data_IF_780751250915
#
_entry.id   IF_780751250915
#
_cell.length_a   1.000
_cell.length_b   1.000
_cell.length_c   1.000
_cell.angle_alpha   90.00
_cell.angle_beta   90.00
_cell.angle_gamma   90.00
#
_symmetry.space_group_name_H-M   'P 1'
#
loop_
_entity.id
_entity.type
_entity.pdbx_description
1 polymer ?
#
# COMPACT_ATOMS: atom_id res chain seq x y z
N UNK A 1 30.77 -68.95 -22.57
CA UNK A 1 29.88 -68.24 -21.55
C UNK A 1 30.56 -66.87 -22.32
N UNK A 2 29.64 -65.69 -21.75
CA UNK A 2 29.96 -64.23 -22.29
C UNK A 2 29.29 -63.82 -23.57
N UNK A 3 27.74 -63.84 -23.52
CA UNK A 3 27.09 -62.67 -24.65
C UNK A 3 27.74 -60.84 -24.08
N UNK A 4 27.54 -60.44 -25.65
CA UNK A 4 28.61 -59.26 -25.60
C UNK A 4 27.41 -57.88 -25.81
N UNK A 5 26.69 -57.17 -25.17
CA UNK A 5 25.64 -56.43 -25.18
C UNK A 5 25.82 -54.91 -25.64
N UNK A 6 24.72 -54.48 -26.30
CA UNK A 6 24.98 -53.19 -27.53
C UNK A 6 24.86 -51.75 -27.07
N UNK A 7 25.42 -51.29 -28.28
CA UNK A 7 25.92 -49.66 -27.55
C UNK A 7 24.92 -48.78 -27.23
N UNK A 8 25.27 -47.52 -26.39
CA UNK A 8 24.24 -46.71 -25.85
C UNK A 8 24.57 -45.34 -26.25
N UNK A 9 23.47 -44.72 -26.85
CA UNK A 9 23.66 -42.88 -27.48
C UNK A 9 24.85 -41.99 -26.86
N UNK A 10 25.74 -41.52 -27.13
CA UNK A 10 26.46 -40.48 -26.66
C UNK A 10 25.15 -39.28 -26.81
N UNK A 11 24.60 -39.32 -25.68
CA UNK A 11 23.93 -37.28 -25.71
C UNK A 11 24.65 -36.10 -25.29
N UNK A 12 25.23 -35.60 -26.38
CA UNK A 12 26.00 -34.59 -26.14
C UNK A 12 25.86 -33.11 -24.68
N UNK A 13 26.70 -33.42 -24.05
CA UNK A 13 27.00 -32.42 -23.08
C UNK A 13 27.55 -30.97 -23.71
N UNK A 14 26.66 -29.77 -23.59
CA UNK A 14 26.70 -28.66 -23.98
C UNK A 14 28.15 -28.04 -23.27
N UNK A 15 29.04 -27.65 -23.47
CA UNK A 15 30.18 -26.97 -22.58
C UNK A 15 29.91 -25.34 -22.35
N UNK A 16 29.89 -25.68 -21.40
CA UNK A 16 29.75 -24.09 -20.43
C UNK A 16 31.17 -24.21 -20.19
N UNK A 17 32.40 -23.41 -20.72
CA UNK A 17 33.35 -22.11 -20.24
C UNK A 17 33.16 -21.41 -19.59
N UNK A 18 33.32 -21.78 -17.93
CA UNK A 18 33.60 -20.82 -16.87
C UNK A 18 34.75 -21.18 -16.00
N UNK A 19 36.01 -21.02 -16.56
CA UNK A 19 37.14 -20.98 -15.19
C UNK A 19 37.20 -19.40 -14.67
N UNK A 20 36.84 -19.50 -13.84
CA UNK A 20 36.69 -18.14 -12.74
C UNK A 20 37.22 -18.07 -11.02
N UNK A 21 38.84 -18.91 -10.97
CA UNK A 21 38.96 -18.86 -9.37
C UNK A 21 39.36 -17.73 -9.27
N UNK A 22 38.05 -17.23 -8.51
CA UNK A 22 38.15 -15.52 -7.96
C UNK A 22 37.21 -15.51 -6.50
N UNK A 23 37.52 -15.61 -5.51
CA UNK A 23 36.95 -15.59 -4.12
C UNK A 23 36.15 -14.35 -3.90
N UNK A 24 34.57 -14.72 -3.44
CA UNK A 24 33.74 -13.73 -3.15
C UNK A 24 34.07 -12.99 -1.64
N UNK A 25 35.23 -12.06 -1.59
CA UNK A 25 35.44 -11.41 -0.19
C UNK A 25 34.10 -11.09 0.83
N UNK A 26 34.57 -12.16 1.92
CA UNK A 26 33.30 -11.32 2.73
C UNK A 26 32.35 -12.79 3.12
N UNK A 27 32.48 -13.88 3.05
CA UNK A 27 31.55 -15.13 3.11
C UNK A 27 32.19 -16.28 2.10
N UNK A 28 33.22 -16.95 3.45
CA UNK A 28 34.03 -18.17 2.58
C UNK A 28 33.37 -19.44 1.91
N UNK A 29 34.33 -20.56 1.72
CA UNK A 29 33.89 -21.11 0.46
C UNK A 29 33.22 -22.26 0.35
N UNK A 30 32.06 -21.94 1.39
CA UNK A 30 30.75 -22.97 1.49
C UNK A 30 29.16 -22.66 1.29
N UNK A 31 28.97 -20.83 0.62
CA UNK A 31 27.95 -20.35 0.46
C UNK A 31 27.63 -20.43 -0.96
N UNK A 32 27.14 -21.92 -1.64
CA UNK A 32 26.35 -21.86 -2.93
C UNK A 32 24.68 -21.62 -2.47
N UNK A 33 23.95 -21.55 -1.32
CA UNK A 33 23.06 -21.74 -1.02
C UNK A 33 22.55 -20.15 -1.27
N UNK A 34 21.70 -19.70 -1.45
CA UNK A 34 20.96 -18.45 -2.00
C UNK A 34 20.65 -18.21 -0.62
N UNK A 35 21.05 -17.29 0.42
CA UNK A 35 20.70 -16.71 1.88
C UNK A 35 19.08 -16.59 1.88
N UNK A 36 18.27 -16.26 0.80
CA UNK A 36 16.63 -15.75 0.63
C UNK A 36 16.38 -17.38 -0.10
N UNK A 37 14.72 -18.01 0.07
CA UNK A 37 14.51 -19.28 -0.59
C UNK A 37 14.10 -18.84 -1.96
N UNK A 38 13.86 -19.37 -2.73
CA UNK A 38 13.39 -18.84 -4.37
C UNK A 38 12.23 -18.00 -4.34
N UNK A 39 11.27 -17.97 -3.52
CA UNK A 39 10.13 -17.61 -3.62
C UNK A 39 10.33 -16.14 -2.79
N UNK A 40 11.13 -15.84 -2.37
CA UNK A 40 11.31 -14.29 -2.56
C UNK A 40 11.46 -13.15 -3.15
N UNK A 41 10.50 -12.05 -3.09
CA UNK A 41 9.75 -11.53 -4.26
C UNK A 41 10.15 -9.84 -4.04
N UNK A 42 10.98 -9.86 -2.66
CA UNK A 42 11.17 -8.71 -2.59
C UNK A 42 11.91 -7.70 -3.25
N UNK A 43 11.45 -6.39 -3.58
CA UNK A 43 11.77 -5.58 -4.62
C UNK A 43 12.97 -4.83 -4.35
N UNK A 44 13.68 -4.21 -5.05
CA UNK A 44 14.96 -3.18 -4.47
C UNK A 44 14.28 -1.82 -4.54
N UNK A 45 13.41 -1.88 -6.08
CA UNK A 45 13.04 -0.52 -6.22
C UNK A 45 11.41 -0.26 -6.67
N UNK A 46 11.10 0.61 -5.79
CA UNK A 46 9.36 0.68 -5.58
C UNK A 46 8.76 1.26 -7.05
N UNK A 47 7.62 1.48 -7.06
CA UNK A 47 7.41 2.01 -8.34
C UNK A 47 7.30 3.37 -8.15
N UNK A 48 7.30 4.06 -6.69
CA UNK A 48 7.19 5.51 -6.99
C UNK A 48 8.57 6.74 -6.54
N UNK A 49 8.62 7.34 -6.69
CA UNK A 49 9.79 8.16 -5.95
C UNK A 49 9.37 8.65 -4.39
N UNK A 50 10.72 9.09 -3.85
CA UNK A 50 10.24 9.46 -2.12
C UNK A 50 9.58 10.63 -2.71
N UNK A 51 9.49 11.50 -3.22
CA UNK A 51 8.28 12.64 -3.22
C UNK A 51 6.95 12.84 -3.84
N UNK A 52 6.78 11.40 -4.66
CA UNK A 52 5.56 10.41 -5.03
C UNK A 52 5.22 10.12 -3.44
N UNK A 53 5.87 9.39 -2.74
CA UNK A 53 5.14 8.58 -1.33
C UNK A 53 5.22 10.05 -0.27
N UNK A 54 5.68 11.00 -0.52
CA UNK A 54 5.73 11.91 0.20
C UNK A 54 3.89 12.60 0.23
N UNK A 55 3.55 13.37 -0.87
CA UNK A 55 2.75 13.21 -1.20
C UNK A 55 1.57 12.71 -1.03
N UNK A 56 1.67 11.63 -1.40
CA UNK A 56 0.67 10.71 -0.48
C UNK A 56 0.54 10.02 0.74
N UNK A 57 1.59 10.58 1.62
CA UNK A 57 0.93 9.99 2.87
C UNK A 57 0.80 11.38 3.24
N UNK A 58 0.82 12.17 2.80
CA UNK A 58 0.12 14.06 3.28
C UNK A 58 -1.11 13.35 3.32
N UNK A 59 -1.58 13.11 1.89
CA UNK A 59 -2.88 13.21 1.35
C UNK A 59 -4.15 12.10 2.78
N UNK A 60 -2.74 10.80 2.83
CA UNK A 60 -3.41 9.49 3.67
C UNK A 60 -3.69 10.45 5.17
N UNK A 61 -2.66 10.95 5.62
CA UNK A 61 -2.46 11.62 6.99
C UNK A 61 -3.72 12.87 6.65
N UNK A 62 -4.15 13.51 5.68
CA UNK A 62 -5.64 14.49 6.00
C UNK A 62 -6.13 13.54 6.00
N UNK A 63 -6.93 12.24 5.22
CA UNK A 63 -8.31 11.49 5.07
C UNK A 63 -7.98 11.16 6.51
N UNK A 64 -7.20 10.52 7.65
CA UNK A 64 -7.16 9.67 8.52
C UNK A 64 -7.49 10.43 9.68
N UNK A 65 -7.15 11.87 9.58
CA UNK A 65 -6.95 12.95 10.31
C UNK A 65 -8.67 13.50 10.48
N UNK A 66 -9.45 13.72 9.25
CA UNK A 66 -10.58 13.97 9.45
C UNK A 66 -11.89 12.93 9.77
N UNK A 67 -11.39 11.82 9.47
CA UNK A 67 -12.03 10.70 9.92
C UNK A 67 -12.48 10.39 11.32
N UNK A 68 -10.56 10.83 11.81
CA UNK A 68 -10.60 10.47 13.52
C UNK A 68 -11.38 11.49 14.17
N UNK A 69 -11.40 12.81 13.44
CA UNK A 69 -12.46 13.85 14.56
C UNK A 69 -13.84 13.52 14.20
N UNK A 70 -14.21 13.38 12.82
CA UNK A 70 -15.48 12.93 12.40
C UNK A 70 -16.41 11.55 13.65
N UNK A 71 -15.35 10.73 13.57
CA UNK A 71 -16.00 9.67 14.73
C UNK A 71 -15.58 10.12 16.10
N UNK A 72 -14.70 10.75 16.62
CA UNK A 72 -14.94 11.49 17.71
C UNK A 72 -15.78 12.45 18.05
N UNK A 73 -16.22 13.19 17.02
CA UNK A 73 -17.39 13.86 17.25
C UNK A 73 -18.73 13.24 17.36
N UNK A 74 -18.91 12.06 15.98
CA UNK A 74 -19.89 11.40 16.62
C UNK A 74 -20.29 10.85 17.67
N UNK A 75 -19.81 10.27 18.54
CA UNK A 75 -19.65 9.55 19.59
C UNK A 75 -20.65 10.54 20.81
N UNK A 76 -20.79 11.97 20.85
CA UNK A 76 -21.30 12.38 21.31
C UNK A 76 -23.26 12.55 20.74
N UNK A 77 -23.17 12.57 19.51
CA UNK A 77 -24.40 12.36 18.88
C UNK A 77 -24.87 11.43 18.86
N UNK A 78 -24.79 10.18 18.07
CA UNK A 78 -25.02 8.95 18.44
C UNK A 78 -25.75 8.31 19.20
N UNK A 79 -27.26 8.24 19.37
CA UNK A 79 -27.80 7.46 20.44
C UNK A 79 -27.59 6.00 20.99
N UNK A 80 -27.31 5.16 19.91
CA UNK A 80 -26.59 3.53 19.91
C UNK A 80 -25.97 3.18 20.82
N UNK A 81 -25.59 2.60 22.14
CA UNK A 81 -24.65 2.57 22.75
C UNK A 81 -23.31 1.33 22.09
N UNK A 82 -23.51 0.64 21.07
CA UNK A 82 -22.79 -0.15 20.87
C UNK A 82 -22.01 0.57 19.42
N UNK A 83 -22.30 1.42 18.73
CA UNK A 83 -21.79 2.27 18.05
C UNK A 83 -20.66 2.72 18.92
N UNK A 84 -21.02 3.71 19.87
CA UNK A 84 -19.93 4.34 20.32
C UNK A 84 -19.09 3.40 20.66
N UNK A 85 -19.59 2.33 21.14
CA UNK A 85 -18.27 1.23 21.90
C UNK A 85 -17.42 1.02 21.02
N UNK A 86 -18.06 0.61 19.37
CA UNK A 86 -17.32 0.16 18.29
C UNK A 86 -16.44 1.31 18.01
N UNK A 87 -16.62 3.19 17.74
CA UNK A 87 -16.42 4.08 17.59
C UNK A 87 -15.26 4.42 18.35
N UNK A 88 -15.17 4.28 19.63
CA UNK A 88 -13.57 4.76 20.37
C UNK A 88 -12.45 3.57 19.79
N UNK A 89 -12.31 2.79 19.40
CA UNK A 89 -11.12 1.67 19.16
C UNK A 89 -11.30 2.64 17.90
N UNK A 90 -11.60 2.66 16.77
CA UNK A 90 -11.45 2.94 15.76
C UNK A 90 -11.18 4.60 15.00
N UNK A 91 -11.87 5.32 16.28
CA UNK A 91 -11.23 6.58 16.30
C UNK A 91 -9.68 6.64 17.10
N UNK A 92 -8.96 6.19 17.91
CA UNK A 92 -8.12 5.82 18.46
C UNK A 92 -7.09 5.33 17.08
N UNK A 93 -7.88 4.17 16.33
CA UNK A 93 -6.81 3.80 15.45
C UNK A 93 -6.67 4.64 13.94
N UNK A 94 -7.33 5.01 13.76
CA UNK A 94 -7.47 6.68 13.06
C UNK A 94 -6.12 7.59 13.30
N UNK A 95 -6.38 8.31 14.72
CA UNK A 95 -5.63 8.84 15.10
C UNK A 95 -4.17 8.37 15.18
N UNK A 96 -3.99 7.28 15.76
CA UNK A 96 -2.47 6.58 15.60
C UNK A 96 -2.49 6.24 14.32
N UNK A 97 -2.88 6.01 13.30
CA UNK A 97 -2.32 6.13 11.68
C UNK A 97 -1.86 7.63 11.64
N UNK A 98 -2.54 8.42 11.50
CA UNK A 98 -2.26 9.56 11.61
C UNK A 98 -0.55 10.47 12.44
N UNK A 99 -0.51 9.72 13.06
CA UNK A 99 0.50 9.93 14.48
C UNK A 99 2.01 9.28 13.34
N UNK A 100 1.34 7.64 13.00
CA UNK A 100 2.24 7.10 12.16
C UNK A 100 3.00 7.89 10.95
N UNK A 101 2.12 8.12 10.36
CA UNK A 101 2.18 9.20 8.86
C UNK A 101 2.95 10.21 9.26
N UNK A 102 2.39 11.29 10.76
CA UNK A 102 3.64 12.14 11.26
C UNK A 102 5.08 12.05 11.05
N UNK A 103 5.26 10.97 11.95
CA UNK A 103 6.80 10.42 12.35
C UNK A 103 7.13 9.82 10.53
N UNK A 104 6.60 9.46 10.17
CA UNK A 104 6.81 9.08 8.39
C UNK A 104 7.82 9.91 7.56
N UNK A 105 6.76 11.19 7.65
CA UNK A 105 7.06 12.37 6.87
C UNK A 105 8.92 13.10 6.80
N UNK A 106 8.95 12.70 8.12
CA UNK A 106 10.86 13.36 8.51
C UNK A 106 12.01 12.68 7.83
N UNK A 107 11.30 11.34 8.18
CA UNK A 107 12.00 10.25 7.50
C UNK A 107 12.20 10.07 6.20
N UNK A 108 11.62 10.56 5.72
CA UNK A 108 11.52 10.72 4.25
C UNK A 108 11.93 11.81 3.05
N UNK A 109 12.12 12.84 4.26
CA UNK A 109 13.02 14.51 4.10
C UNK A 109 11.96 15.16 3.66
N UNK A 110 10.41 15.09 4.24
CA UNK A 110 9.80 16.12 4.11
C UNK A 110 9.90 17.10 5.47
N UNK A 111 10.30 18.68 5.57
CA UNK A 111 10.28 19.09 6.35
C UNK A 111 9.50 20.06 7.71
N UNK A 112 8.14 19.86 6.63
CA UNK A 112 7.03 19.87 7.87
C UNK A 112 6.38 18.75 8.01
N UNK A 113 6.91 17.96 9.49
CA UNK A 113 5.94 16.83 9.57
C UNK A 113 4.40 17.44 10.10
N UNK A 114 3.68 18.24 10.04
CA UNK A 114 2.91 18.39 10.73
C UNK A 114 1.69 18.59 9.19
N UNK A 115 2.39 18.32 8.01
CA UNK A 115 1.51 18.81 6.51
C UNK A 115 0.63 17.66 6.41
N UNK A 116 -0.51 18.05 6.43
CA UNK A 116 -1.89 17.46 6.09
C UNK A 116 -2.58 17.82 5.03
N UNK A 117 -2.73 17.90 3.72
CA UNK A 117 -3.86 18.77 2.95
C UNK A 117 -4.23 17.54 1.91
N UNK A 118 -5.72 18.09 1.54
CA UNK A 118 -6.25 17.13 0.48
C UNK A 118 -5.66 16.75 -0.59
N UNK A 119 -5.79 15.69 -1.77
CA UNK A 119 -5.15 15.63 -2.68
C UNK A 119 -5.55 16.85 -4.12
N UNK A 120 -6.54 16.55 -3.63
CA UNK A 120 -7.71 18.47 -4.42
C UNK A 120 -8.90 18.50 -3.60
N UNK A 121 -9.23 19.57 -4.42
CA UNK A 121 -10.62 20.69 -3.63
C UNK A 121 -11.91 19.14 -4.19
N UNK A 122 -11.80 18.71 -4.79
CA UNK A 122 -12.93 17.63 -4.98
C UNK A 122 -12.92 16.73 -4.10
N UNK A 123 -11.75 15.94 -3.42
CA UNK A 123 -11.87 15.20 -2.41
C UNK A 123 -12.01 16.15 -0.86
N UNK A 124 -11.78 17.01 -0.72
CA UNK A 124 -11.85 17.99 0.33
C UNK A 124 -13.64 18.14 0.40
N UNK A 125 -13.77 18.18 -0.79
CA UNK A 125 -15.88 18.27 -0.83
C UNK A 125 -16.34 17.18 -0.13
N UNK A 126 -15.52 15.99 -1.02
CA UNK A 126 -16.16 14.79 -0.58
C UNK A 126 -15.95 14.71 1.10
N UNK A 127 -14.80 14.31 1.78
CA UNK A 127 -14.78 14.69 3.09
C UNK A 127 -15.40 15.56 3.92
N UNK A 128 -16.09 16.36 3.29
CA UNK A 128 -16.97 17.73 4.36
C UNK A 128 -18.28 16.75 3.96
N UNK A 129 -18.44 16.47 2.78
CA UNK A 129 -19.83 15.49 2.61
C UNK A 129 -19.96 14.36 3.36
N UNK A 130 -19.40 13.75 3.71
CA UNK A 130 -18.93 12.47 4.32
C UNK A 130 -19.15 12.76 5.73
N UNK A 131 -18.85 14.12 5.97
CA UNK A 131 -18.75 13.93 7.74
C UNK A 131 -20.10 14.84 7.85
N UNK A 132 -20.66 15.64 7.06
CA UNK A 132 -22.15 16.08 7.17
C UNK A 132 -23.33 15.80 8.07
N UNK A 133 -23.33 14.08 7.84
CA UNK A 133 -24.17 13.83 8.81
C UNK A 133 -24.47 14.44 10.44
N UNK A 134 -24.52 15.35 10.94
CA UNK A 134 -24.29 15.17 12.60
C UNK A 134 -25.49 15.22 13.39
N UNK A 135 -26.77 14.69 12.83
CA UNK A 135 -27.68 14.40 13.82
C UNK A 135 -27.67 13.04 14.43
N UNK A 136 -28.66 12.59 15.52
CA UNK A 136 -28.65 11.41 15.65
C UNK A 136 -29.19 10.70 15.30
N UNK A 137 -30.38 10.56 14.57
CA UNK A 137 -31.27 10.02 13.56
C UNK A 137 -30.33 9.53 12.24
N UNK A 138 -29.29 10.10 12.03
CA UNK A 138 -28.54 10.01 10.94
C UNK A 138 -26.97 8.79 11.25
N UNK A 139 -27.69 8.13 12.22
CA UNK A 139 -26.34 6.94 12.37
C UNK A 139 -25.97 5.67 11.43
N UNK A 140 -26.81 5.60 10.58
CA UNK A 140 -26.80 4.62 9.26
C UNK A 140 -26.16 5.19 7.85
N UNK A 141 -26.27 6.67 7.99
CA UNK A 141 -25.50 7.45 7.08
C UNK A 141 -23.93 7.97 7.52
N UNK A 142 -23.74 8.13 8.71
CA UNK A 142 -22.15 8.04 9.55
C UNK A 142 -21.54 6.83 9.25
N UNK A 143 -22.69 5.61 9.65
CA UNK A 143 -21.68 4.61 9.43
C UNK A 143 -21.42 3.65 7.88
N UNK A 144 -22.41 4.12 6.92
CA UNK A 144 -22.33 3.83 5.54
C UNK A 144 -21.47 4.32 4.91
N UNK A 145 -21.05 5.96 5.20
CA UNK A 145 -19.98 7.05 4.57
C UNK A 145 -18.82 6.47 4.94
N UNK A 146 -18.91 6.13 6.10
CA UNK A 146 -17.34 5.49 6.97
C UNK A 146 -16.72 4.14 6.35
N UNK A 147 -17.98 3.11 6.33
CA UNK A 147 -17.23 1.37 6.51
C UNK A 147 -17.71 1.02 5.00
N UNK A 148 -18.51 1.61 4.40
CA UNK A 148 -18.73 1.05 3.04
C UNK A 148 -17.92 1.83 1.97
N UNK A 149 -17.69 3.51 2.03
CA UNK A 149 -17.53 4.08 0.95
C UNK A 149 -15.79 4.19 1.40
N UNK A 150 -15.44 5.19 2.54
CA UNK A 150 -13.89 5.51 2.72
C UNK A 150 -13.07 4.67 3.23
N UNK A 151 -13.35 3.72 4.41
CA UNK A 151 -12.68 2.27 4.75
C UNK A 151 -12.14 1.84 3.37
N UNK A 152 -13.09 1.11 3.15
CA UNK A 152 -13.12 0.17 1.56
C UNK A 152 -11.81 0.54 0.42
N UNK A 153 -11.96 1.86 0.54
CA UNK A 153 -10.98 2.73 -0.39
C UNK A 153 -9.68 2.91 0.26
N UNK A 154 -9.87 2.87 1.42
CA UNK A 154 -8.21 3.52 1.92
C UNK A 154 -7.91 1.55 1.98
N UNK A 155 -8.76 0.75 2.87
CA UNK A 155 -8.04 -0.87 2.67
C UNK A 155 -7.22 -0.96 0.56
N UNK A 156 -7.89 -0.58 -0.29
CA UNK A 156 -7.26 -1.12 -1.52
C UNK A 156 -6.51 -0.07 -1.79
N UNK A 157 -6.17 1.24 -1.45
CA UNK A 157 -5.36 1.97 -1.73
C UNK A 157 -4.24 2.02 -0.73
N UNK A 158 -4.36 1.44 0.33
CA UNK A 158 -3.53 1.17 1.67
C UNK A 158 -2.29 -0.25 1.11
N UNK A 159 -3.31 -1.47 0.55
CA UNK A 159 -3.08 -2.13 0.14
C UNK A 159 -2.27 -2.27 -1.31
N UNK A 160 -2.28 -1.25 -1.75
CA UNK A 160 -1.87 -0.79 -3.34
C UNK A 160 -0.28 -0.44 -2.83
N UNK A 161 -0.64 0.41 -1.85
CA UNK A 161 0.91 1.10 -1.94
C UNK A 161 1.93 -0.02 -1.26
N UNK A 162 1.32 -0.52 -0.44
CA UNK A 162 1.83 -1.44 0.25
C UNK A 162 2.79 -2.83 -0.65
N UNK A 163 2.38 -2.98 -2.03
CA UNK A 163 2.78 -3.67 -2.23
C UNK A 163 3.53 -3.37 -3.63
N UNK A 164 3.52 -1.74 -3.80
CA UNK A 164 4.48 -1.25 -4.81
C UNK A 164 5.55 -0.82 -4.63
N UNK A 165 5.56 -0.47 -3.10
CA UNK A 165 6.03 -0.46 -2.26
C UNK A 165 7.89 -1.53 -1.82
N UNK A 166 8.87 -0.46 -1.98
CA UNK A 166 10.25 -1.25 -2.01
C UNK A 166 10.08 -1.76 -0.51
N UNK A 167 10.10 -3.35 -0.31
CA UNK A 167 10.11 -4.37 1.39
C UNK A 167 11.69 -3.76 1.75
N UNK A 168 12.83 -3.67 0.80
CA UNK A 168 14.24 -3.68 0.86
C UNK A 168 14.42 -1.97 1.24
N UNK A 169 14.35 -1.13 0.14
CA UNK A 169 14.59 0.27 0.78
C UNK A 169 13.93 1.14 1.61
N UNK A 170 12.60 0.93 1.60
CA UNK A 170 11.28 1.55 2.48
C UNK A 170 10.77 0.26 3.21
N UNK A 171 11.19 -0.35 3.61
CA UNK A 171 10.65 -1.23 4.54
C UNK A 171 9.63 -0.92 5.94
N UNK A 172 10.34 0.49 6.15
CA UNK A 172 9.28 1.17 7.51
C UNK A 172 7.97 1.79 6.81
N UNK A 173 7.71 2.09 5.89
CA UNK A 173 6.43 2.38 4.78
C UNK A 173 5.45 0.83 5.07
N UNK A 174 6.11 0.21 4.34
CA UNK A 174 5.89 -1.63 4.27
C UNK A 174 5.08 -1.94 5.66
N UNK A 175 5.95 -1.73 6.51
CA UNK A 175 5.14 -1.98 7.44
C UNK A 175 4.23 -1.32 8.65
N UNK A 176 4.14 -0.06 8.36
CA UNK A 176 3.32 1.02 8.72
C UNK A 176 1.88 0.91 8.32
N UNK A 177 2.08 0.78 6.86
CA UNK A 177 0.77 -0.02 5.77
C UNK A 177 0.40 -1.21 6.64
N UNK A 178 1.28 -2.28 7.36
CA UNK A 178 0.55 -3.60 7.34
C UNK A 178 0.07 -3.30 9.35
N UNK A 179 0.45 -2.43 9.87
CA UNK A 179 -0.73 -2.17 11.11
C UNK A 179 -2.06 -1.58 10.70
N UNK A 180 -2.05 -0.33 9.68
CA UNK A 180 -3.27 0.00 9.16
C UNK A 180 -3.76 -0.68 8.70
N UNK A 181 -3.60 -1.65 7.77
CA UNK A 181 -4.26 -2.75 6.81
C UNK A 181 -5.04 -3.58 8.16
N UNK A 182 -4.30 -4.04 9.06
CA UNK A 182 -5.24 -5.09 9.54
C UNK A 182 -6.09 -4.31 10.63
N UNK A 183 -6.46 -3.18 11.00
CA UNK A 183 -7.16 -2.11 11.73
C UNK A 183 -8.77 -2.25 10.52
N UNK A 184 -7.87 -1.50 9.34
CA UNK A 184 -8.94 -1.55 8.33
C UNK A 184 -9.60 -2.57 8.09
N UNK A 185 -9.10 -3.95 8.43
CA UNK A 185 -9.89 -4.75 7.84
C UNK A 185 -10.82 -5.27 9.10
N UNK A 186 -10.21 -5.08 10.40
CA UNK A 186 -11.05 -4.92 11.54
C UNK A 186 -12.56 -4.58 11.60
N UNK A 187 -12.38 -3.06 10.96
CA UNK A 187 -12.84 -2.24 11.09
C UNK A 187 -14.14 -2.40 9.90
N UNK A 188 -13.62 -2.74 8.72
CA UNK A 188 -14.49 -2.91 7.77
C UNK A 188 -15.68 -4.12 7.72
N UNK A 189 -15.33 -5.19 9.08
CA UNK A 189 -16.08 -5.94 9.25
C UNK A 189 -17.33 -6.00 10.10
N UNK A 190 -16.36 -5.10 11.24
CA UNK A 190 -17.28 -4.86 12.68
C UNK A 190 -18.64 -3.73 12.02
N UNK A 191 -18.02 -2.51 11.54
CA UNK A 191 -18.83 -1.87 11.06
C UNK A 191 -20.06 -2.06 9.97
N UNK A 192 -19.60 -3.44 8.60
CA UNK A 192 -20.64 -4.07 8.08
C UNK A 192 -21.66 -4.53 9.03
N UNK A 193 -20.49 -5.19 9.75
CA UNK A 193 -22.10 -5.97 11.00
C UNK A 193 -22.94 -4.73 11.55
N UNK A 194 -22.19 -3.85 12.19
CA UNK A 194 -23.28 -3.14 12.74
C UNK A 194 -24.49 -2.22 11.89
N UNK A 195 -23.85 -2.25 10.21
CA UNK A 195 -24.77 -1.48 9.33
C UNK A 195 -26.17 -2.48 9.34
N UNK A 196 -25.57 -4.00 8.93
CA UNK A 196 -26.52 -4.85 8.85
C UNK A 196 -27.90 -4.90 10.04
N UNK A 197 -26.59 -4.87 11.13
CA UNK A 197 -27.93 -5.21 12.31
C UNK A 197 -28.92 -3.82 12.74
N UNK A 198 -28.46 -2.53 12.18
CA UNK A 198 -29.09 -1.55 12.49
C UNK A 198 -30.62 -1.32 11.07
N UNK A 199 -30.00 -1.24 9.92
CA UNK A 199 -30.53 -1.26 9.06
C UNK A 199 -31.30 -2.60 8.49
N UNK A 200 -32.52 -2.91 9.23
CA UNK A 200 -33.17 -3.84 9.08
C UNK A 200 -34.78 -3.45 8.56
N UNK A 201 -35.19 -2.20 8.48
CA UNK A 201 -36.29 -2.28 7.52
C UNK A 201 -35.78 -1.83 5.80
N UNK A 202 -36.71 -2.15 5.04
CA UNK A 202 -36.41 -1.71 3.30
C UNK A 202 -36.34 -0.22 3.78
N UNK A 203 -36.55 0.58 3.94
CA UNK A 203 -36.71 1.95 4.29
C UNK A 203 -35.13 2.14 4.40
N UNK A 204 -34.79 1.80 5.91
CA UNK A 204 -33.09 2.19 6.25
C UNK A 204 -32.34 1.77 5.21
N UNK A 205 -32.47 0.39 4.81
CA UNK A 205 -31.79 -0.05 3.42
C UNK A 205 -31.41 0.67 2.53
N UNK A 206 -33.46 1.01 1.59
CA UNK A 206 -32.98 2.40 0.23
C UNK A 206 -32.58 3.78 0.96
N UNK A 207 -32.49 4.20 2.20
CA UNK A 207 -31.63 5.55 2.27
C UNK A 207 -30.03 5.45 2.88
N UNK A 208 -29.52 3.75 2.96
CA UNK A 208 -28.20 3.52 3.19
C UNK A 208 -27.50 3.72 1.92
N UNK A 209 -28.13 2.58 0.77
CA UNK A 209 -28.07 2.40 -0.46
C UNK A 209 -27.81 4.03 -1.22
N UNK A 210 -28.78 5.11 -0.91
CA UNK A 210 -28.96 6.19 -1.89
C UNK A 210 -27.81 6.64 -1.30
N UNK A 211 -27.58 7.09 -0.10
CA UNK A 211 -26.22 7.61 0.39
C UNK A 211 -25.26 7.03 -0.16
N UNK A 212 -24.83 5.45 0.02
CA UNK A 212 -23.60 4.89 -0.22
C UNK A 212 -23.15 5.49 -1.68
N UNK A 213 -24.47 5.20 -3.08
CA UNK A 213 -24.09 5.68 -4.13
C UNK A 213 -23.97 6.98 -4.24
N UNK A 214 -24.63 8.13 -3.70
CA UNK A 214 -24.46 9.62 -3.60
C UNK A 214 -22.44 9.84 -3.54
N UNK A 215 -22.31 8.80 -2.18
CA UNK A 215 -20.77 9.79 -1.76
C UNK A 215 -19.53 8.56 -2.69
N UNK A 216 -19.93 7.79 -3.60
CA UNK A 216 -19.24 7.10 -4.04
C UNK A 216 -19.03 7.72 -5.64
N UNK A 217 -20.22 8.52 -6.11
CA UNK A 217 -19.86 9.40 -7.36
C UNK A 217 -19.25 10.36 -6.66
N UNK A 218 -19.13 11.34 -5.54
CA UNK A 218 -18.31 12.47 -5.03
C UNK A 218 -16.85 11.52 -5.56
N UNK A 219 -16.52 10.40 -4.09
CA UNK A 219 -15.39 9.66 -4.27
C UNK A 219 -14.57 9.46 -5.72
N UNK A 220 -15.54 8.85 -6.62
CA UNK A 220 -15.04 8.34 -8.26
C UNK A 220 -14.99 9.92 -9.41
N UNK A 221 -14.87 10.56 -8.53
CA UNK A 221 -14.89 12.22 -9.00
C UNK A 221 -13.54 12.77 -8.92
N UNK A 222 -13.43 13.04 -7.51
CA UNK A 222 -12.45 13.65 -6.93
C UNK A 222 -11.18 12.25 -6.93
N UNK A 223 -11.15 11.31 -7.43
CA UNK A 223 -10.54 10.24 -8.20
C UNK A 223 -9.09 9.39 -6.51
N UNK A 224 -10.07 9.72 -5.78
CA UNK A 224 -10.00 9.04 -3.98
C UNK A 224 -9.14 9.80 -3.12
N UNK A 225 -8.48 9.12 -2.17
CA UNK A 225 -7.86 9.71 -1.37
C UNK A 225 -6.17 10.59 -1.89
N UNK A 226 -5.66 9.83 -2.67
CA UNK A 226 -5.16 10.08 -3.41
C UNK A 226 -4.68 11.37 -4.65
N UNK A 227 -5.77 11.17 -5.28
CA UNK A 227 -6.48 12.37 -6.40
C UNK A 227 -6.26 11.79 -7.88
N UNK A 228 -6.13 10.52 -8.07
CA UNK A 228 -5.57 9.85 -9.14
C UNK A 228 -6.99 8.94 -9.19
N UNK A 229 -7.54 9.03 -10.28
CA UNK A 229 -8.15 7.92 -10.94
C UNK A 229 -7.92 6.40 -11.42
N UNK A 230 -6.77 6.39 -10.87
CA UNK A 230 -6.17 4.82 -10.67
C UNK A 230 -5.52 4.65 -9.72
N UNK A 231 -5.55 3.11 -8.29
CA UNK A 231 -5.19 3.56 -7.84
C UNK A 231 -3.64 3.55 -7.55
N UNK A 232 -2.85 3.44 -8.33
CA UNK A 232 -1.51 3.57 -8.44
C UNK A 232 -1.33 4.78 -9.44
N UNK A 233 -1.90 5.95 -9.72
CA UNK A 233 -1.45 6.86 -10.29
C UNK A 233 -0.73 6.72 -11.49
N UNK A 234 0.09 7.51 -11.96
CA UNK A 234 0.66 7.73 -13.50
C UNK A 234 2.26 7.34 -12.48
N UNK A 235 2.41 6.15 -12.09
CA UNK A 235 3.85 5.62 -11.75
C UNK A 235 5.12 5.94 -12.91
N UNK A 236 6.12 6.64 -12.56
CA UNK A 236 7.33 6.92 -13.45
C UNK A 236 8.04 5.91 -12.82
N UNK A 237 7.81 4.52 -13.26
CA UNK A 237 8.91 3.47 -13.07
C UNK A 237 10.08 3.87 -12.73
N UNK A 238 10.32 3.98 -12.05
CA UNK A 238 12.50 4.05 -11.80
C UNK A 238 13.01 3.32 -12.45
N UNK A 239 13.37 3.21 -13.78
CA UNK A 239 14.43 2.43 -14.49
C UNK A 239 15.92 2.51 -13.30
N UNK A 240 16.25 1.42 -12.73
CA UNK A 240 17.50 1.64 -11.94
C UNK A 240 18.30 2.34 -12.97
N UNK A 241 18.91 3.60 -12.64
CA UNK A 241 19.80 4.27 -14.00
C UNK A 241 20.78 2.88 -14.30
N UNK A 242 20.71 3.04 -15.70
CA UNK A 242 21.56 1.45 -16.01
C UNK A 242 22.89 1.59 -15.28
N UNK A 243 23.08 0.24 -14.85
CA UNK A 243 23.63 -0.31 -13.47
C UNK A 243 25.40 0.54 -14.51
N UNK A 244 25.91 1.36 -13.28
CA UNK A 244 26.88 1.87 -14.04
C UNK A 244 27.94 1.19 -14.30
N UNK A 245 28.70 0.62 -15.08
CA UNK A 245 29.04 -0.42 -14.98
C UNK A 245 30.51 0.14 -14.48
N UNK A 246 31.34 -0.38 -13.48
CA UNK A 246 32.17 0.25 -12.85
C UNK A 246 33.17 0.29 -13.93
N UNK A 247 34.74 0.89 -13.97
CA UNK A 247 35.50 0.97 -14.85
C UNK A 247 36.04 -0.04 -15.21
N UNK A 248 36.61 -1.19 -14.07
CA UNK A 248 36.77 -2.28 -14.49
C UNK A 248 35.66 -3.47 -15.10
N UNK A 249 34.87 -2.75 -15.28
CA UNK A 249 33.88 -3.72 -15.99
C UNK A 249 33.53 -3.20 -17.55
N UNK A 250 33.69 -2.05 -17.90
CA UNK A 250 33.83 -1.58 -18.78
C UNK A 250 34.81 -1.48 -20.03
N UNK A 251 35.72 -1.73 -19.02
CA UNK A 251 37.13 -1.96 -19.89
C UNK A 251 37.45 -3.76 -20.08
N UNK A 252 37.01 -4.55 -19.52
CA UNK A 252 36.43 -5.97 -19.95
C UNK A 252 36.00 -6.15 -21.22
N UNK A 253 35.02 -5.34 -20.84
CA UNK A 253 33.88 -5.15 -22.20
C UNK A 253 34.12 -4.79 -23.46
N UNK A 254 35.04 -3.53 -23.39
CA UNK A 254 35.97 -2.95 -24.52
C UNK A 254 36.98 -4.25 -25.21
N UNK A 255 37.52 -4.79 -24.46
CA UNK A 255 38.23 -5.41 -24.38
C UNK A 255 38.08 -6.77 -25.18
N UNK A 256 36.82 -7.30 -24.46
CA UNK A 256 35.95 -8.67 -25.52
C UNK A 256 35.25 -7.63 -26.62
N UNK A 257 35.30 -7.06 -27.14
CA UNK A 257 34.69 -6.59 -28.23
C UNK A 257 35.64 -6.58 -29.60
N UNK A 258 36.67 -5.89 -28.90
CA UNK A 258 37.72 -5.70 -30.14
C UNK A 258 38.44 -7.14 -30.25
N UNK A 259 38.05 -8.15 -29.41
CA UNK A 259 39.09 -9.38 -29.58
C UNK A 259 38.03 -10.45 -30.91
N UNK A 260 36.88 -9.41 -31.19
CA UNK A 260 36.01 -10.50 -32.03
C UNK A 260 35.52 -9.61 -33.58
N UNK A 261 36.69 -9.00 -33.84
CA UNK A 261 37.11 -8.04 -34.88
C UNK A 261 38.33 -8.56 -35.86
#
# INVERSE_FOLDING_TARGET
MATKKPATTKTAKAATNGNGSGDVAGYGPSRHAQPFPYWDRRRLVGEWTVEESVERIVNYRYAEQQISAALGGWVATIPELDVKAMFGPHCYQHAWACDLWRLRLPELRENDELRAEPANPEFEAFMKELTSPEDGDLTVEKLVGTYRVLVPHLLATYTFHQKVTSDIVDSPTVRILGFMLADLHTQFVEGEMMIQDLARTPKLRERAGKWQTHLDVMLAKSGGVAGEHTLGGRSRIVMPGKAILGPALRTKLEAAGTASS
#
